data_IF_275943017748
#
_entry.id   IF_275943017748
#
_cell.length_a   1.000
_cell.length_b   1.000
_cell.length_c   1.000
_cell.angle_alpha   90.00
_cell.angle_beta   90.00
_cell.angle_gamma   90.00
#
_symmetry.space_group_name_H-M   'P 1'
#
loop_
_entity.id
_entity.type
_entity.pdbx_description
1 polymer ?
#
# COMPACT_ATOMS: atom_id res chain seq x y z
N UNK A 1 -4.98 -16.32 -11.98
CA UNK A 1 -6.43 -15.49 -12.73
C UNK A 1 -6.08 -15.58 -14.26
N UNK A 2 -6.95 -15.91 -14.94
CA UNK A 2 -6.72 -14.89 -16.54
C UNK A 2 -6.49 -13.56 -16.54
N UNK A 3 -5.88 -12.91 -17.57
CA UNK A 3 -5.84 -11.79 -17.84
C UNK A 3 -6.68 -10.79 -18.21
N UNK A 4 -7.80 -11.68 -18.99
CA UNK A 4 -9.03 -10.79 -19.25
C UNK A 4 -9.94 -10.47 -18.19
N UNK A 5 -10.38 -11.85 -16.93
CA UNK A 5 -11.03 -11.48 -15.85
C UNK A 5 -10.16 -10.53 -15.34
N UNK A 6 -8.60 -10.22 -14.53
CA UNK A 6 -8.43 -8.72 -14.23
C UNK A 6 -8.45 -7.37 -15.00
N UNK A 7 -8.19 -7.57 -16.81
CA UNK A 7 -8.77 -6.37 -17.35
C UNK A 7 -9.79 -6.10 -16.90
N UNK A 8 -11.03 -6.96 -16.42
CA UNK A 8 -12.63 -6.54 -16.50
C UNK A 8 -12.60 -6.17 -14.39
N UNK A 9 -11.64 -6.32 -13.93
CA UNK A 9 -11.81 -6.33 -12.52
C UNK A 9 -11.05 -4.63 -12.44
N UNK A 10 -10.25 -4.56 -13.86
CA UNK A 10 -9.60 -2.93 -13.67
C UNK A 10 -10.42 -1.80 -14.15
N UNK A 11 -11.17 -2.51 -15.09
CA UNK A 11 -12.77 -1.63 -15.61
C UNK A 11 -13.33 -0.89 -14.26
N UNK A 12 -13.71 -1.99 -13.08
CA UNK A 12 -14.12 -1.72 -11.81
C UNK A 12 -13.65 -0.59 -11.43
N UNK A 13 -12.11 -1.18 -10.77
CA UNK A 13 -11.38 0.28 -10.43
C UNK A 13 -11.67 1.46 -10.91
N UNK A 14 -11.38 1.41 -12.45
CA UNK A 14 -11.33 2.63 -13.44
C UNK A 14 -12.98 3.53 -13.25
N UNK A 15 -14.17 2.82 -13.36
CA UNK A 15 -15.09 3.30 -12.63
C UNK A 15 -15.31 3.57 -11.50
N UNK A 16 -14.72 2.92 -10.13
CA UNK A 16 -14.74 3.92 -8.94
C UNK A 16 -13.67 5.00 -8.60
N UNK A 17 -12.67 4.98 -9.57
CA UNK A 17 -11.91 5.65 -9.03
C UNK A 17 -11.00 6.46 -10.06
N UNK A 18 -11.60 6.37 -11.34
CA UNK A 18 -11.35 7.51 -13.03
C UNK A 18 -10.10 7.73 -12.48
N UNK A 19 -9.37 9.28 -12.57
CA UNK A 19 -8.43 9.16 -13.14
C UNK A 19 -7.15 9.31 -12.27
N UNK A 20 -7.51 8.53 -10.92
CA UNK A 20 -6.83 7.87 -9.62
C UNK A 20 -6.09 6.46 -10.21
N UNK A 21 -7.15 5.57 -10.50
CA UNK A 21 -6.56 4.59 -11.02
C UNK A 21 -5.84 4.43 -12.30
N UNK A 22 -6.56 5.29 -13.35
CA UNK A 22 -5.48 5.70 -14.67
C UNK A 22 -4.21 5.63 -14.43
N UNK A 23 -3.97 6.60 -13.30
CA UNK A 23 -2.79 7.54 -13.43
C UNK A 23 -1.86 6.76 -12.82
N UNK A 24 -2.13 5.35 -12.06
CA UNK A 24 -1.30 4.97 -11.24
C UNK A 24 -1.17 3.54 -11.63
N UNK A 25 -1.36 3.26 -13.09
CA UNK A 25 -0.93 2.29 -13.90
C UNK A 25 -0.68 2.94 -15.34
N UNK A 26 -0.64 4.17 -15.74
CA UNK A 26 0.28 5.23 -17.11
C UNK A 26 1.01 4.68 -17.44
N UNK A 27 1.12 3.99 -18.83
CA UNK A 27 2.47 3.81 -19.45
C UNK A 27 2.65 1.88 -19.38
N UNK A 28 2.41 0.93 -18.04
CA UNK A 28 2.59 -0.14 -18.05
C UNK A 28 1.07 -1.21 -17.50
N UNK A 29 -0.09 -0.81 -18.40
CA UNK A 29 -0.93 -0.95 -18.46
C UNK A 29 -1.01 -2.66 -18.37
N UNK A 30 -0.30 -3.34 -19.38
CA UNK A 30 -0.51 -4.63 -19.70
C UNK A 30 0.45 -4.95 -18.66
N UNK A 31 1.54 -5.08 -18.02
CA UNK A 31 2.55 -5.24 -17.00
C UNK A 31 1.50 -5.14 -16.08
N UNK A 32 1.03 -4.65 -15.60
CA UNK A 32 -0.03 -4.35 -13.88
C UNK A 32 -1.09 -5.62 -14.68
N UNK A 33 -1.75 -5.81 -15.70
CA UNK A 33 -2.66 -7.11 -15.88
C UNK A 33 -2.17 -8.14 -15.45
N UNK A 34 -0.77 -8.00 -16.28
CA UNK A 34 0.01 -9.80 -16.37
C UNK A 34 0.62 -9.77 -14.67
N UNK A 35 0.73 -9.09 -13.71
CA UNK A 35 1.19 -9.03 -12.45
C UNK A 35 0.11 -9.43 -11.29
N UNK A 36 -1.11 -8.73 -11.69
CA UNK A 36 -2.44 -8.87 -10.91
C UNK A 36 -3.17 -10.41 -11.37
N UNK A 37 -2.86 -10.62 -12.95
CA UNK A 37 -3.15 -11.96 -12.75
C UNK A 37 -2.54 -13.33 -12.46
N UNK A 38 -0.97 -13.15 -12.09
CA UNK A 38 -0.45 -14.12 -11.60
C UNK A 38 -1.10 -13.86 -10.14
N UNK A 39 -0.68 -12.55 -9.15
CA UNK A 39 -1.01 -12.64 -7.92
C UNK A 39 -2.52 -12.61 -7.80
N UNK A 40 -3.18 -12.72 -8.29
CA UNK A 40 -4.83 -13.41 -8.09
C UNK A 40 -4.62 -14.95 -8.71
N UNK A 41 -3.73 -15.76 -8.75
CA UNK A 41 -3.52 -17.57 -9.00
C UNK A 41 -4.18 -17.62 -7.82
N UNK A 42 -5.29 -18.72 -7.74
CA UNK A 42 -5.62 -20.06 -6.47
C UNK A 42 -7.08 -18.73 -5.93
N UNK A 43 -7.32 -17.40 -6.62
CA UNK A 43 -8.52 -16.73 -5.56
C UNK A 43 -9.61 -17.00 -6.23
N UNK A 44 -10.41 -17.60 -5.84
CA UNK A 44 -12.28 -17.52 -6.48
C UNK A 44 -12.95 -15.82 -6.63
N UNK A 45 -14.06 -16.62 -7.48
CA UNK A 45 -14.95 -15.12 -7.64
C UNK A 45 -15.40 -14.80 -6.43
N UNK A 46 -15.82 -15.43 -5.07
CA UNK A 46 -16.13 -14.99 -4.62
C UNK A 46 -15.64 -14.21 -3.34
N UNK A 47 -14.04 -14.64 -2.91
CA UNK A 47 -13.16 -13.57 -2.39
C UNK A 47 -12.82 -12.97 -3.20
N UNK A 48 -12.96 -12.29 -4.38
CA UNK A 48 -12.55 -11.35 -5.34
C UNK A 48 -13.75 -10.06 -5.07
N UNK A 49 -14.81 -10.56 -5.39
CA UNK A 49 -15.96 -9.69 -5.11
C UNK A 49 -16.12 -9.10 -3.79
N UNK A 50 -16.11 -10.29 -2.27
CA UNK A 50 -15.65 -9.82 -0.92
C UNK A 50 -14.48 -8.75 -1.08
N UNK A 51 -13.67 -8.87 -1.40
CA UNK A 51 -12.58 -7.59 -1.38
C UNK A 51 -12.86 -6.44 -2.34
N UNK A 52 -13.67 -6.41 -3.61
CA UNK A 52 -14.36 -5.38 -3.90
C UNK A 52 -15.08 -4.67 -3.10
N UNK A 53 -16.52 -5.47 -2.50
CA UNK A 53 -17.55 -5.25 -1.69
C UNK A 53 -16.95 -4.30 -0.22
N UNK A 54 -15.65 -5.02 0.33
CA UNK A 54 -15.27 -4.40 1.73
C UNK A 54 -14.17 -2.75 1.43
N UNK A 55 -13.67 -3.03 0.33
CA UNK A 55 -12.68 -2.03 -0.14
C UNK A 55 -13.43 -0.77 0.37
N UNK A 56 -13.38 0.03 0.87
CA UNK A 56 -14.00 1.82 0.76
C UNK A 56 -13.11 2.61 0.95
N UNK A 57 -11.46 2.11 0.89
CA UNK A 57 -10.39 3.06 0.79
C UNK A 57 -10.69 4.51 -0.40
N UNK A 58 -10.01 5.44 -0.51
CA UNK A 58 -10.13 6.73 -1.13
C UNK A 58 -9.22 6.57 -2.15
N UNK A 59 -8.19 6.09 -2.18
CA UNK A 59 -7.37 5.72 -2.64
C UNK A 59 -7.70 4.25 -3.55
N UNK A 60 -7.59 3.95 -5.05
CA UNK A 60 -7.05 2.77 -5.33
C UNK A 60 -6.73 1.38 -4.18
N UNK A 61 -6.90 0.12 -4.55
CA UNK A 61 -5.93 -0.73 -3.71
C UNK A 61 -4.35 -1.02 -4.76
N UNK A 62 -3.41 -0.73 -4.35
CA UNK A 62 -2.34 -2.08 -4.47
C UNK A 62 -2.80 -3.23 -5.10
N UNK A 63 -1.73 -4.17 -5.48
CA UNK A 63 -2.31 -5.80 -5.59
C UNK A 63 -2.25 -6.35 -4.27
N UNK A 64 -1.10 -6.20 -3.37
CA UNK A 64 -1.00 -6.59 -2.04
C UNK A 64 -2.34 -6.44 -1.37
N UNK A 65 -2.65 -5.19 -1.16
CA UNK A 65 -3.47 -4.38 -0.21
C UNK A 65 -4.70 -5.69 -1.13
N UNK A 66 -5.04 -5.82 -2.07
CA UNK A 66 -6.37 -5.89 -2.53
C UNK A 66 -6.81 -7.56 -2.21
N UNK A 67 -5.47 -7.89 -2.54
CA UNK A 67 -5.38 -9.61 -1.86
C UNK A 67 -5.98 -9.83 -0.28
N UNK A 68 -5.30 -8.85 0.41
CA UNK A 68 -5.61 -9.15 1.95
C UNK A 68 -7.09 -8.70 2.37
N UNK A 69 -7.90 -7.58 1.39
CA UNK A 69 -8.98 -7.45 1.59
C UNK A 69 -9.75 -8.64 0.85
N UNK A 70 -9.28 -9.31 -0.39
CA UNK A 70 -9.83 -10.55 -0.63
C UNK A 70 -10.11 -11.43 0.23
N UNK A 71 -9.23 -11.74 1.33
CA UNK A 71 -9.51 -12.75 2.40
C UNK A 71 -10.06 -12.37 3.49
N UNK A 72 -11.28 -12.91 3.89
CA UNK A 72 -12.26 -12.67 5.07
C UNK A 72 -11.19 -12.89 5.97
N UNK A 73 -11.42 -12.25 7.67
CA UNK A 73 -10.64 -12.62 8.55
C UNK A 73 -11.10 -13.53 9.17
N UNK A 74 -11.74 -14.03 8.96
CA UNK A 74 -11.79 -15.64 9.75
C UNK A 74 -10.36 -17.01 9.16
N UNK A 75 -9.76 -16.71 8.11
CA UNK A 75 -8.82 -17.48 8.16
C UNK A 75 -7.52 -16.70 8.13
N UNK A 76 -7.49 -14.87 8.43
CA UNK A 76 -6.87 -14.34 8.66
C UNK A 76 -6.61 -14.44 10.30
N UNK A 77 -6.24 -14.85 11.32
CA UNK A 77 -5.89 -15.00 12.55
C UNK A 77 -4.54 -14.25 12.85
N UNK A 78 -3.78 -14.13 11.59
CA UNK A 78 -2.54 -13.88 11.96
C UNK A 78 -2.05 -12.34 10.73
N UNK A 79 -3.36 -11.72 10.47
CA UNK A 79 -3.20 -10.17 9.79
C UNK A 79 -3.65 -9.55 11.44
N UNK A 80 -3.25 -9.08 12.15
CA UNK A 80 -4.01 -8.03 12.95
C UNK A 80 -3.61 -6.74 12.42
N UNK A 81 -4.38 -5.94 11.75
CA UNK A 81 -4.17 -4.71 10.73
C UNK A 81 -4.37 -4.62 9.18
N UNK A 82 -5.96 -4.03 9.12
CA UNK A 82 -6.13 -3.41 7.54
C UNK A 82 -7.11 -2.80 8.01
N UNK A 83 -7.03 -1.82 9.04
CA UNK A 83 -7.55 0.06 8.80
C UNK A 83 -5.54 0.26 8.76
N UNK A 84 -4.89 0.31 7.91
CA UNK A 84 -3.32 0.12 7.12
C UNK A 84 -3.77 1.72 7.06
N UNK A 85 -4.21 2.65 7.03
CA UNK A 85 -4.32 3.92 7.27
C UNK A 85 -4.36 4.82 8.77
N UNK A 86 -4.39 3.95 9.39
CA UNK A 86 -4.63 4.86 10.95
C UNK A 86 -3.35 3.78 12.08
N UNK A 87 -2.90 3.36 11.38
CA UNK A 87 -1.13 2.29 12.63
C UNK A 87 -0.18 2.52 12.00
N UNK A 88 -0.02 3.58 10.87
CA UNK A 88 1.20 3.99 10.65
C UNK A 88 1.59 5.32 11.50
N UNK A 89 1.68 4.42 12.76
CA UNK A 89 2.41 5.91 13.48
C UNK A 89 4.21 5.47 12.83
N UNK A 90 4.20 6.92 12.50
CA UNK A 90 5.62 6.57 12.61
C UNK A 90 6.54 6.21 13.22
N UNK A 91 7.59 6.28 13.29
CA UNK A 91 8.19 5.96 14.35
C UNK A 91 8.22 7.33 15.66
N UNK A 92 8.16 6.80 16.58
CA UNK A 92 7.98 8.23 17.47
C UNK A 92 9.07 9.05 17.31
N UNK A 93 8.96 10.30 17.13
CA UNK A 93 9.69 11.16 16.76
C UNK A 93 10.58 11.15 18.38
N UNK A 94 12.28 10.72 17.70
CA UNK A 94 12.74 10.55 18.92
C UNK A 94 13.15 12.16 19.59
N UNK A 95 12.82 13.16 19.25
CA UNK A 95 12.75 14.75 19.41
C UNK A 95 11.27 15.00 19.88
N UNK A 96 10.24 14.56 20.22
CA UNK A 96 9.19 14.78 20.45
C UNK A 96 8.95 15.67 21.98
N UNK A 97 8.38 16.52 21.78
CA UNK A 97 8.77 17.64 22.93
C UNK A 97 10.20 18.28 23.24
N UNK A 98 11.39 18.11 22.59
CA UNK A 98 12.22 18.87 22.17
C UNK A 98 12.10 20.39 21.46
N UNK A 99 13.11 21.64 22.16
CA UNK A 99 13.13 22.90 21.49
C UNK A 99 14.07 22.36 20.39
N UNK A 100 13.98 23.82 19.53
CA UNK A 100 14.58 23.10 18.29
C UNK A 100 16.06 23.75 18.33
N UNK A 101 16.91 23.84 19.88
CA UNK A 101 17.86 23.96 19.80
C UNK A 101 18.04 22.69 20.23
N UNK A 102 17.80 22.23 21.64
CA UNK A 102 17.75 20.93 21.83
C UNK A 102 17.88 19.79 20.79
N UNK A 103 17.58 19.46 19.58
CA UNK A 103 17.03 19.31 18.27
C UNK A 103 18.53 19.35 17.96
N UNK A 104 19.00 20.06 17.77
CA UNK A 104 20.46 20.79 17.03
C UNK A 104 21.42 20.29 17.81
N UNK A 105 21.49 20.12 18.76
CA UNK A 105 22.80 19.91 19.63
C UNK A 105 22.74 18.54 20.09
N UNK A 106 22.14 17.90 20.00
CA UNK A 106 21.41 15.68 19.62
C UNK A 106 22.23 15.86 18.24
N UNK A 107 21.79 16.37 17.24
CA UNK A 107 22.22 15.93 15.73
C UNK A 107 23.56 16.05 15.75
N UNK A 108 24.37 17.55 15.92
CA UNK A 108 25.69 17.91 16.33
C UNK A 108 26.99 16.60 16.28
N UNK A 109 27.12 15.45 16.92
CA UNK A 109 27.69 14.56 16.98
C UNK A 109 28.12 13.81 15.83
N UNK A 110 26.92 13.48 15.48
CA UNK A 110 26.33 12.39 14.28
C UNK A 110 26.90 13.36 12.49
N UNK A 111 26.40 14.89 12.73
CA UNK A 111 26.83 15.64 11.69
C UNK A 111 28.42 15.39 11.43
N UNK A 112 29.08 15.61 13.19
CA UNK A 112 30.54 15.62 12.55
C UNK A 112 31.30 14.75 12.32
N UNK A 113 31.08 13.40 12.50
CA UNK A 113 31.26 12.59 12.28
C UNK A 113 31.05 12.08 10.69
N UNK A 114 29.98 12.59 10.34
CA UNK A 114 29.98 12.34 8.96
C UNK A 114 30.77 13.16 7.91
N UNK A 115 30.64 15.04 8.51
CA UNK A 115 31.97 15.48 7.47
C UNK A 115 33.74 15.05 7.95
N UNK A 116 33.87 14.44 8.93
CA UNK A 116 34.95 13.81 8.89
C UNK A 116 35.57 12.63 7.92
N UNK A 117 34.10 11.61 7.46
CA UNK A 117 34.10 10.47 7.03
C UNK A 117 34.32 10.76 5.14
N UNK A 118 33.99 12.55 4.71
CA UNK A 118 33.72 12.79 3.62
C UNK A 118 35.48 14.09 3.68
N UNK A 119 36.24 13.53 4.09
CA UNK A 119 37.66 13.88 3.49
C UNK A 119 38.33 13.03 3.39
#
# INVERSE_FOLDING_TARGET
>A
MSEKWVAALFRKFQARYGHKWTSSIEGIERTEVAEWSEGLAGYTPDEIKHGLDTWSGVWPPSLPEFKAACRSLADNKNLVGSNAHRLYLPPPDPYAGHTKQQRIDRARPFLQTLKGALK
#
